data_IF_094701130401
#
_entry.id   IF_094701130401
#
_cell.length_a   1.000
_cell.length_b   1.000
_cell.length_c   1.000
_cell.angle_alpha   90.00
_cell.angle_beta   90.00
_cell.angle_gamma   90.00
#
_symmetry.space_group_name_H-M   'P 1'
#
loop_
_entity.id
_entity.type
_entity.pdbx_description
1 polymer ?
#
# COMPACT_ATOMS: atom_id res chain seq x y z
N UNK A 1 -4.01 32.46 -20.95
CA UNK A 1 -3.57 33.17 -23.06
C UNK A 1 -2.80 32.34 -23.69
N UNK A 2 -2.45 31.27 -24.22
CA UNK A 2 -1.83 30.51 -24.89
C UNK A 2 -1.48 30.83 -26.34
N UNK A 3 -0.14 31.39 -26.25
CA UNK A 3 0.27 32.02 -27.48
C UNK A 3 0.88 30.72 -27.98
N UNK A 4 0.44 30.13 -29.10
CA UNK A 4 1.01 29.53 -30.28
C UNK A 4 1.89 29.77 -30.70
N UNK A 5 3.15 29.92 -30.40
CA UNK A 5 4.31 30.05 -30.97
C UNK A 5 4.84 29.35 -32.29
N UNK A 6 4.27 29.69 -33.69
CA UNK A 6 5.30 29.05 -34.34
C UNK A 6 6.14 29.46 -35.27
N UNK A 7 7.36 28.84 -35.14
CA UNK A 7 8.71 29.39 -35.50
C UNK A 7 9.63 28.27 -36.49
N UNK A 8 10.00 28.77 -37.62
CA UNK A 8 11.00 28.49 -38.57
C UNK A 8 11.86 27.68 -37.98
N UNK A 9 12.59 26.63 -38.81
CA UNK A 9 13.22 25.35 -38.82
C UNK A 9 14.85 25.38 -38.51
N UNK A 10 15.17 26.66 -38.52
CA UNK A 10 16.65 26.63 -39.06
C UNK A 10 17.77 27.72 -37.50
N UNK A 11 17.13 28.25 -36.65
CA UNK A 11 18.01 28.85 -35.98
C UNK A 11 17.74 28.51 -34.47
N UNK A 12 16.88 27.86 -34.34
CA UNK A 12 15.87 27.49 -33.30
C UNK A 12 16.58 26.20 -32.19
N UNK A 13 17.38 25.30 -32.94
CA UNK A 13 18.43 24.61 -32.81
C UNK A 13 19.16 24.91 -31.13
N UNK A 14 19.65 25.74 -31.37
CA UNK A 14 20.53 26.18 -30.29
C UNK A 14 19.86 26.90 -29.55
N UNK A 15 18.42 27.75 -29.51
CA UNK A 15 18.15 28.57 -28.67
C UNK A 15 17.16 27.20 -27.81
N UNK A 16 16.34 26.31 -28.35
CA UNK A 16 16.10 25.62 -28.02
C UNK A 16 16.72 24.59 -26.96
N UNK A 17 17.71 24.27 -27.64
CA UNK A 17 18.85 23.11 -26.93
C UNK A 17 19.65 23.79 -25.26
N UNK A 18 19.55 25.59 -25.42
CA UNK A 18 20.01 26.40 -24.00
C UNK A 18 18.86 26.43 -23.40
N UNK A 19 17.33 26.56 -23.67
CA UNK A 19 15.99 26.21 -23.09
C UNK A 19 16.28 25.01 -22.42
N UNK A 20 16.26 24.25 -22.87
CA UNK A 20 15.94 22.31 -22.53
C UNK A 20 17.38 22.56 -21.38
N UNK A 21 18.41 22.56 -21.31
CA UNK A 21 19.26 23.05 -20.69
C UNK A 21 19.20 23.40 -19.38
N UNK A 22 18.43 24.82 -19.73
CA UNK A 22 18.21 25.71 -18.57
C UNK A 22 16.72 25.17 -17.54
N UNK A 23 15.97 24.49 -18.28
CA UNK A 23 15.03 23.58 -18.07
C UNK A 23 14.98 21.78 -17.02
N UNK A 24 16.28 21.69 -17.24
CA UNK A 24 17.05 20.84 -16.58
C UNK A 24 17.60 21.09 -15.71
N UNK A 25 18.00 22.49 -15.33
CA UNK A 25 18.61 23.04 -14.18
C UNK A 25 18.33 23.21 -12.73
N UNK A 26 16.60 23.12 -13.11
CA UNK A 26 15.92 23.94 -12.43
C UNK A 26 16.13 22.41 -11.28
N UNK A 27 16.33 22.70 -9.69
CA UNK A 27 16.61 21.62 -8.74
C UNK A 27 15.47 21.43 -8.15
N UNK A 28 15.05 20.19 -9.03
CA UNK A 28 13.72 19.43 -8.18
C UNK A 28 14.01 19.55 -6.76
N UNK A 29 13.51 20.50 -5.53
CA UNK A 29 13.84 20.27 -4.07
C UNK A 29 13.39 19.46 -3.59
N UNK A 30 13.68 18.41 -3.89
CA UNK A 30 13.24 17.22 -2.47
C UNK A 30 13.36 18.00 -1.36
N UNK A 31 12.28 18.46 -0.86
CA UNK A 31 12.75 18.45 0.92
C UNK A 31 12.86 17.19 1.50
N UNK A 32 14.27 17.10 1.94
CA UNK A 32 14.71 15.79 2.52
C UNK A 32 15.07 15.80 4.13
N UNK A 33 14.14 16.79 4.89
CA UNK A 33 14.19 16.63 6.18
C UNK A 33 13.00 17.20 6.54
N UNK A 34 12.86 16.94 8.09
CA UNK A 34 11.61 17.76 9.06
C UNK A 34 11.43 19.03 8.91
N UNK A 35 10.45 19.81 8.50
CA UNK A 35 10.68 21.36 8.33
C UNK A 35 9.39 21.90 9.80
N UNK A 36 9.76 22.87 10.26
CA UNK A 36 8.96 23.56 11.06
C UNK A 36 7.72 24.63 10.40
N UNK A 37 6.92 24.34 10.23
CA UNK A 37 5.95 25.41 9.50
C UNK A 37 5.89 26.56 10.58
N UNK A 38 5.10 26.20 11.89
CA UNK A 38 4.66 27.32 12.66
C UNK A 38 5.21 26.66 14.55
N UNK A 39 4.96 27.52 15.27
CA UNK A 39 5.58 27.66 16.70
C UNK A 39 5.15 28.91 17.29
N UNK A 40 4.07 28.10 18.39
CA UNK A 40 3.33 28.82 18.85
C UNK A 40 3.18 28.71 20.66
N UNK A 41 2.72 29.79 21.46
CA UNK A 41 1.95 29.05 22.51
C UNK A 41 1.15 29.24 23.27
N UNK A 42 0.18 28.75 23.45
CA UNK A 42 -1.24 28.67 23.36
C UNK A 42 -2.15 27.98 24.73
N UNK A 43 -2.75 29.02 25.20
CA UNK A 43 -3.66 28.62 26.56
C UNK A 43 -5.18 27.67 25.83
N UNK A 44 -5.03 26.00 26.28
CA UNK A 44 -5.57 25.12 26.03
C UNK A 44 -6.67 25.45 27.46
N UNK A 45 -8.08 25.17 27.31
CA UNK A 45 -8.87 25.22 28.40
C UNK A 45 -9.74 24.20 27.82
N UNK A 46 -10.08 23.23 28.73
CA UNK A 46 -10.34 21.79 29.09
C UNK A 46 -11.73 21.87 29.75
N UNK A 47 -12.99 21.81 29.46
CA UNK A 47 -14.67 21.76 29.81
C UNK A 47 -14.41 20.28 30.46
N UNK A 48 -14.10 20.11 31.19
CA UNK A 48 -14.20 18.51 32.11
C UNK A 48 -16.07 18.40 32.17
N UNK A 49 -16.53 17.36 32.00
CA UNK A 49 -18.19 17.81 31.97
C UNK A 49 -19.22 17.70 33.51
N UNK A 50 -19.89 18.96 33.08
CA UNK A 50 -21.05 19.64 34.00
C UNK A 50 -20.20 20.39 35.10
N UNK A 51 -18.94 20.76 35.74
CA UNK A 51 -18.72 22.02 36.27
C UNK A 51 -18.76 23.09 35.00
N UNK A 52 -18.42 24.29 35.60
CA UNK A 52 -18.72 25.42 35.04
C UNK A 52 -17.01 26.09 35.43
N UNK A 53 -16.35 25.47 35.80
CA UNK A 53 -14.81 25.53 36.10
C UNK A 53 -14.25 25.14 34.71
N UNK A 54 -13.57 26.00 34.19
CA UNK A 54 -12.56 25.52 33.30
C UNK A 54 -11.27 25.35 33.48
N UNK A 55 -10.32 24.38 33.48
CA UNK A 55 -8.81 23.85 33.52
C UNK A 55 -7.89 24.27 32.38
N UNK A 56 -7.53 25.05 32.18
CA UNK A 56 -7.02 25.75 31.28
C UNK A 56 -5.13 25.93 31.80
N UNK A 57 -4.71 25.46 30.44
CA UNK A 57 -3.27 25.21 30.67
C UNK A 57 -2.18 25.59 29.29
N UNK A 58 -1.81 26.21 29.94
CA UNK A 58 -0.35 26.83 28.53
C UNK A 58 0.49 25.72 28.08
N UNK A 59 -0.12 25.45 26.59
CA UNK A 59 0.70 24.42 26.24
C UNK A 59 1.62 25.29 24.73
N UNK A 60 2.85 25.19 24.39
CA UNK A 60 3.44 24.61 23.11
C UNK A 60 2.92 24.00 22.33
N UNK A 61 2.65 25.00 20.94
CA UNK A 61 1.77 23.99 20.21
C UNK A 61 3.21 24.07 18.81
N UNK A 62 3.43 23.15 18.06
CA UNK A 62 4.24 22.96 16.88
C UNK A 62 3.92 21.94 15.60
N UNK A 63 3.78 22.82 14.65
CA UNK A 63 3.05 22.33 13.39
C UNK A 63 4.70 21.75 12.47
N UNK A 64 4.57 20.88 11.97
CA UNK A 64 5.69 20.01 11.24
C UNK A 64 5.35 18.95 10.06
N UNK A 65 6.04 19.87 9.03
CA UNK A 65 6.20 19.08 7.96
C UNK A 65 7.09 17.86 7.31
N UNK A 66 7.02 16.73 7.44
CA UNK A 66 7.39 15.50 7.75
C UNK A 66 7.83 15.01 6.31
N UNK A 67 8.52 14.37 5.73
CA UNK A 67 8.51 14.20 4.08
C UNK A 67 8.13 12.51 4.49
N UNK A 68 8.14 11.60 3.93
CA UNK A 68 7.74 10.23 3.78
C UNK A 68 9.03 9.43 3.42
N UNK A 69 9.43 8.23 4.54
CA UNK A 69 10.22 7.98 4.27
C UNK A 69 11.83 8.27 5.26
N UNK A 70 11.34 9.78 5.90
CA UNK A 70 11.75 9.79 6.98
C UNK A 70 12.35 9.58 8.27
N UNK A 71 13.45 8.82 8.45
CA UNK A 71 14.08 7.97 9.39
C UNK A 71 14.33 9.00 11.53
N UNK A 72 13.97 10.02 11.37
CA UNK A 72 14.15 10.42 12.54
C UNK A 72 15.41 11.06 12.87
N UNK A 73 16.46 10.28 12.33
CA UNK A 73 17.89 11.13 12.47
C UNK A 73 18.46 12.39 11.84
N UNK A 74 17.66 13.17 10.66
CA UNK A 74 17.75 13.86 10.49
C UNK A 74 17.89 15.19 11.17
N UNK A 75 17.07 15.26 11.95
CA UNK A 75 16.61 16.39 12.82
C UNK A 75 15.61 16.30 14.43
N UNK A 76 16.02 16.95 15.40
CA UNK A 76 15.43 16.08 16.49
C UNK A 76 14.98 17.89 17.34
N UNK A 77 13.90 17.65 18.03
CA UNK A 77 12.97 18.66 18.51
C UNK A 77 13.44 18.52 19.83
N UNK A 78 14.19 19.87 20.75
CA UNK A 78 14.44 19.74 22.30
C UNK A 78 13.37 21.02 22.91
N UNK A 79 12.54 20.41 24.17
CA UNK A 79 12.09 21.60 24.71
C UNK A 79 12.64 21.92 25.82
N UNK A 80 12.48 23.33 26.29
CA UNK A 80 12.99 23.81 27.37
C UNK A 80 12.06 23.99 28.47
N UNK A 81 12.11 22.91 29.60
CA UNK A 81 11.53 22.61 30.59
C UNK A 81 11.41 23.84 31.58
N UNK A 82 10.69 25.02 32.03
CA UNK A 82 10.83 25.75 33.22
C UNK A 82 9.75 25.49 33.98
N UNK A 83 10.10 25.31 35.34
CA UNK A 83 9.72 24.95 36.37
C UNK A 83 8.94 25.61 37.27
N UNK A 84 8.05 25.83 37.02
CA UNK A 84 6.74 26.67 38.10
C UNK A 84 6.47 25.56 39.38
N UNK A 85 6.83 26.57 40.61
CA UNK A 85 6.24 25.81 41.56
C UNK A 85 5.20 25.62 41.84
N UNK A 86 4.50 24.19 41.85
CA UNK A 86 3.34 24.28 42.46
C UNK A 86 3.02 24.50 44.00
N UNK A 87 2.00 25.65 44.28
CA UNK A 87 1.62 25.57 45.26
C UNK A 87 0.96 25.02 46.26
N UNK A 88 0.79 24.04 46.01
CA UNK A 88 0.27 22.77 46.80
C UNK A 88 0.70 21.25 46.95
N UNK A 89 1.80 21.11 46.19
CA UNK A 89 2.13 19.91 46.63
C UNK A 89 3.15 19.89 47.34
N UNK A 90 3.33 18.89 48.41
CA UNK A 90 3.73 18.28 49.51
C UNK A 90 5.00 17.46 48.96
N UNK A 91 5.49 17.17 47.90
CA UNK A 91 6.58 16.22 47.68
C UNK A 91 7.52 16.39 46.32
N UNK A 92 8.54 16.75 46.49
CA UNK A 92 9.97 16.10 46.12
C UNK A 92 9.79 17.12 44.75
N UNK A 93 10.59 18.17 44.51
CA UNK A 93 10.63 18.76 43.40
C UNK A 93 11.54 17.49 42.91
N UNK A 94 11.57 17.57 41.64
CA UNK A 94 12.19 16.69 40.75
C UNK A 94 12.62 17.47 39.38
N UNK A 95 13.69 18.28 39.37
CA UNK A 95 14.47 19.20 38.65
C UNK A 95 15.13 18.19 37.43
N UNK A 96 13.61 18.49 36.24
CA UNK A 96 14.24 17.64 35.09
C UNK A 96 15.28 18.43 34.60
N UNK A 97 16.64 17.94 34.80
CA UNK A 97 18.01 18.88 34.21
C UNK A 97 17.97 18.40 32.85
N UNK A 98 17.59 17.47 32.50
CA UNK A 98 17.60 17.38 30.61
C UNK A 98 16.57 17.53 29.76
N UNK A 99 16.72 18.19 28.98
CA UNK A 99 15.65 18.90 28.27
C UNK A 99 15.18 17.50 27.56
N UNK A 100 13.63 16.89 27.19
CA UNK A 100 13.20 16.02 26.39
C UNK A 100 13.43 16.57 24.64
N UNK A 101 13.85 14.97 24.25
CA UNK A 101 14.21 15.12 22.86
C UNK A 101 13.64 14.49 22.03
N UNK A 102 12.59 15.02 21.40
CA UNK A 102 11.44 14.34 20.85
C UNK A 102 12.01 14.20 19.05
N UNK A 103 12.16 12.81 18.49
CA UNK A 103 12.26 12.57 17.00
C UNK A 103 11.07 11.84 16.46
N UNK A 104 10.62 12.43 14.70
CA UNK A 104 9.72 11.93 14.15
C UNK A 104 10.14 11.14 13.34
N UNK A 105 9.48 9.92 12.78
CA UNK A 105 10.15 9.14 11.93
C UNK A 105 8.93 8.70 11.04
N UNK A 106 8.75 8.33 10.07
CA UNK A 106 7.92 8.52 8.71
C UNK A 106 7.65 7.69 8.28
N UNK A 107 7.31 6.32 7.77
CA UNK A 107 7.64 5.48 6.94
C UNK A 107 7.40 5.46 5.36
N UNK A 108 7.51 5.01 4.50
CA UNK A 108 7.09 5.44 3.21
C UNK A 108 5.87 5.39 2.39
N UNK A 109 4.65 6.02 2.00
CA UNK A 109 3.98 6.04 1.42
C UNK A 109 3.77 5.08 0.44
N UNK A 110 2.18 4.23 0.88
CA UNK A 110 1.83 3.05 -0.36
C UNK A 110 0.03 3.29 -0.48
N UNK A 111 -0.17 3.07 -1.67
CA UNK A 111 -1.59 2.74 -1.80
C UNK A 111 -1.98 1.58 -1.87
N UNK A 112 -3.25 1.58 -1.41
CA UNK A 112 -3.82 0.37 -0.81
C UNK A 112 -5.30 -0.01 -1.96
N UNK A 113 -5.16 -1.12 -2.29
CA UNK A 113 -6.71 -1.20 -3.26
C UNK A 113 -7.35 -2.35 -2.82
N UNK A 114 -8.59 -1.77 -2.59
CA UNK A 114 -9.11 -3.08 -2.28
C UNK A 114 -9.40 -4.12 -3.55
N UNK A 115 -10.00 -5.35 -2.95
CA UNK A 115 -9.26 -6.58 -3.92
C UNK A 115 -10.49 -7.22 -3.63
N UNK A 116 -11.45 -7.51 -4.32
CA UNK A 116 -12.62 -8.32 -4.16
C UNK A 116 -12.38 -9.87 -4.91
N UNK A 117 -13.44 -11.22 -4.85
CA UNK A 117 -13.04 -12.02 -5.13
C UNK A 117 -13.92 -12.16 -6.05
N UNK A 118 -13.83 -12.43 -7.65
CA UNK A 118 -15.15 -12.87 -8.45
C UNK A 118 -15.38 -14.17 -8.73
N UNK A 119 -14.15 -14.92 -9.19
CA UNK A 119 -14.21 -15.93 -9.76
C UNK A 119 -12.30 -16.81 -10.19
N UNK A 120 -12.44 -18.09 -9.74
CA UNK A 120 -11.72 -18.82 -10.64
C UNK A 120 -11.29 -18.95 -12.06
N UNK A 121 -10.01 -18.69 -12.36
CA UNK A 121 -9.31 -18.84 -14.00
C UNK A 121 -9.00 -19.61 -14.14
N UNK A 122 -8.87 -20.67 -15.44
CA UNK A 122 -7.90 -21.64 -15.22
C UNK A 122 -6.17 -20.76 -16.42
N UNK A 123 -4.67 -21.17 -15.49
CA UNK A 123 -3.86 -20.99 -16.20
C UNK A 123 -3.81 -20.92 -17.40
N UNK A 124 -4.08 -22.72 -18.11
CA UNK A 124 -3.73 -22.74 -19.24
C UNK A 124 -4.70 -24.03 -19.36
N UNK A 125 -5.58 -23.36 -20.44
CA UNK A 125 -6.50 -24.71 -20.58
C UNK A 125 -5.98 -25.31 -21.86
N UNK A 126 -6.04 -26.65 -21.74
CA UNK A 126 -5.49 -27.55 -23.08
C UNK A 126 -6.08 -28.45 -23.82
N UNK A 127 -5.85 -28.38 -25.07
CA UNK A 127 -7.13 -29.15 -25.85
C UNK A 127 -5.80 -30.49 -26.09
N UNK A 128 -7.00 -31.40 -25.93
CA UNK A 128 -6.15 -32.88 -26.27
C UNK A 128 -6.83 -33.76 -27.64
N UNK A 129 -6.08 -33.74 -28.23
CA UNK A 129 -6.55 -34.58 -29.98
C UNK A 129 -6.27 -35.98 -29.38
N UNK A 130 -7.54 -36.97 -30.46
CA UNK A 130 -7.58 -38.29 -30.03
C UNK A 130 -8.05 -38.75 -31.41
N UNK A 131 -6.84 -39.21 -32.23
CA UNK A 131 -7.50 -39.98 -33.27
C UNK A 131 -7.89 -41.57 -33.37
N UNK A 132 -9.47 -41.54 -33.96
CA UNK A 132 -10.16 -43.19 -33.58
C UNK A 132 -10.98 -43.26 -34.80
N UNK A 133 -11.03 -44.40 -35.06
CA UNK A 133 -12.63 -44.65 -36.58
C UNK A 133 -13.21 -44.47 -36.56
N UNK A 134 -14.48 -44.54 -35.36
CA UNK A 134 -15.66 -43.86 -35.43
C UNK A 134 -15.62 -42.75 -34.24
N UNK A 135 -16.05 -42.30 -34.22
CA UNK A 135 -15.53 -40.71 -33.11
C UNK A 135 -17.50 -40.43 -33.05
N UNK A 136 -18.36 -40.31 -31.61
CA UNK A 136 -19.36 -39.80 -31.40
C UNK A 136 -19.39 -39.18 -30.30
N UNK A 137 -19.97 -38.07 -29.97
CA UNK A 137 -19.92 -37.30 -28.92
C UNK A 137 -20.19 -38.12 -27.94
N UNK A 138 -21.11 -38.63 -27.63
CA UNK A 138 -21.52 -39.71 -26.29
C UNK A 138 -20.87 -41.06 -26.05
N UNK A 139 -19.83 -40.87 -27.26
CA UNK A 139 -18.90 -42.39 -27.20
C UNK A 139 -18.14 -42.67 -25.84
N UNK A 140 -17.93 -44.22 -25.28
CA UNK A 140 -17.30 -44.90 -23.99
C UNK A 140 -15.89 -44.10 -24.08
N UNK A 141 -15.18 -44.31 -22.75
CA UNK A 141 -13.71 -43.97 -22.51
C UNK A 141 -13.17 -44.65 -23.34
N UNK A 142 -13.44 -46.00 -23.48
CA UNK A 142 -12.45 -47.06 -24.38
C UNK A 142 -12.37 -46.17 -25.84
N UNK A 143 -13.10 -45.65 -26.41
CA UNK A 143 -13.07 -44.98 -28.00
C UNK A 143 -12.05 -43.50 -27.38
N UNK A 144 -12.75 -42.53 -26.66
CA UNK A 144 -12.35 -40.97 -26.64
C UNK A 144 -11.05 -40.92 -26.02
N UNK A 145 -11.02 -41.90 -25.14
CA UNK A 145 -9.22 -42.33 -24.07
C UNK A 145 -9.55 -41.38 -22.77
N UNK A 146 -8.05 -39.86 -22.93
CA UNK A 146 -7.88 -38.49 -22.84
C UNK A 146 -8.83 -37.73 -22.97
N UNK A 147 -9.99 -38.11 -23.46
CA UNK A 147 -11.08 -37.47 -23.84
C UNK A 147 -12.27 -37.86 -23.19
N UNK A 148 -12.43 -38.45 -22.50
CA UNK A 148 -13.66 -38.72 -21.77
C UNK A 148 -13.97 -37.71 -20.87
N UNK A 149 -15.47 -37.77 -20.62
CA UNK A 149 -16.21 -36.82 -19.86
C UNK A 149 -15.80 -36.71 -18.45
N UNK A 150 -15.81 -35.64 -18.07
CA UNK A 150 -15.79 -35.06 -16.68
C UNK A 150 -17.06 -35.22 -15.60
N UNK A 151 -17.43 -36.11 -14.70
CA UNK A 151 -18.06 -36.54 -14.16
C UNK A 151 -18.26 -35.55 -12.80
N UNK A 152 -18.81 -34.41 -12.34
CA UNK A 152 -18.99 -33.90 -11.46
C UNK A 152 -19.65 -34.69 -9.88
N UNK A 153 -19.20 -34.08 -8.98
CA UNK A 153 -19.33 -34.91 -7.65
C UNK A 153 -20.66 -35.18 -7.17
N UNK A 154 -21.44 -34.50 -8.21
CA UNK A 154 -23.17 -34.61 -8.10
C UNK A 154 -23.74 -34.94 -9.41
N UNK A 155 -23.19 -36.92 -9.80
CA UNK A 155 -23.75 -37.05 -10.34
C UNK A 155 -24.31 -36.74 -11.99
N UNK A 156 -24.15 -35.52 -12.11
CA UNK A 156 -24.99 -35.19 -13.68
C UNK A 156 -23.69 -35.03 -14.64
N UNK A 157 -23.97 -35.25 -16.00
CA UNK A 157 -22.93 -34.87 -16.68
C UNK A 157 -22.95 -33.67 -17.72
N UNK A 158 -21.35 -32.99 -17.46
CA UNK A 158 -21.69 -31.91 -17.88
C UNK A 158 -21.82 -31.65 -19.84
N UNK A 159 -23.25 -30.86 -20.34
CA UNK A 159 -23.08 -30.81 -21.70
C UNK A 159 -23.11 -29.41 -21.69
N UNK A 160 -21.87 -29.36 -22.16
CA UNK A 160 -21.40 -28.18 -23.14
C UNK A 160 -21.49 -27.75 -24.51
N UNK A 161 -22.05 -26.66 -24.72
CA UNK A 161 -22.79 -26.55 -25.99
C UNK A 161 -21.16 -25.90 -27.03
N UNK A 162 -21.44 -27.09 -27.89
CA UNK A 162 -20.14 -26.90 -28.98
C UNK A 162 -19.20 -28.11 -28.84
N UNK A 163 -18.38 -28.76 -29.75
CA UNK A 163 -17.34 -30.08 -29.50
C UNK A 163 -16.28 -29.64 -28.87
N UNK A 164 -16.81 -28.81 -27.77
CA UNK A 164 -15.48 -28.67 -26.75
C UNK A 164 -15.75 -29.14 -25.61
N UNK A 165 -15.13 -30.68 -24.69
CA UNK A 165 -15.35 -31.21 -23.68
C UNK A 165 -13.86 -30.68 -23.07
N UNK A 166 -14.59 -29.64 -22.11
CA UNK A 166 -13.64 -29.10 -21.01
C UNK A 166 -13.25 -30.25 -19.91
N UNK A 167 -12.29 -30.69 -20.10
CA UNK A 167 -11.49 -31.88 -18.89
C UNK A 167 -10.87 -31.07 -17.93
N UNK A 168 -11.92 -30.22 -17.00
CA UNK A 168 -11.11 -29.62 -15.80
C UNK A 168 -10.43 -30.37 -14.80
N UNK A 169 -9.17 -31.01 -15.40
CA UNK A 169 -8.64 -31.91 -14.34
C UNK A 169 -7.45 -30.64 -13.57
N UNK A 170 -8.42 -30.75 -12.57
CA UNK A 170 -8.25 -30.06 -11.11
C UNK A 170 -6.85 -30.89 -10.59
N UNK A 171 -5.57 -30.56 -11.23
CA UNK A 171 -4.47 -31.13 -10.82
C UNK A 171 -4.31 -30.87 -9.48
N UNK A 172 -4.64 -31.63 -8.41
CA UNK A 172 -4.85 -31.72 -6.71
C UNK A 172 -3.53 -31.87 -6.13
N UNK A 173 -2.45 -31.68 -6.72
CA UNK A 173 -1.29 -32.18 -6.17
C UNK A 173 -0.78 -31.53 -4.71
N UNK A 174 -1.17 -29.78 -4.93
CA UNK A 174 -0.60 -29.37 -3.69
C UNK A 174 -1.28 -29.28 -2.42
N UNK A 175 -2.60 -29.71 -2.27
CA UNK A 175 -3.08 -29.92 -1.17
C UNK A 175 -2.74 -31.36 -0.23
N UNK A 176 -1.85 -31.85 -0.71
CA UNK A 176 -1.61 -33.39 -0.36
C UNK A 176 0.19 -33.11 0.17
N UNK A 177 0.65 -32.17 0.15
CA UNK A 177 1.81 -31.55 1.38
C UNK A 177 1.73 -31.18 1.89
N UNK A 178 0.59 -30.51 2.08
CA UNK A 178 0.25 -29.04 3.65
C UNK A 178 0.07 -30.17 4.41
N UNK A 179 -0.90 -31.17 4.73
CA UNK A 179 -1.65 -32.22 5.80
C UNK A 179 -0.66 -33.15 5.81
N UNK A 180 0.77 -33.49 5.47
CA UNK A 180 1.86 -34.27 5.77
C UNK A 180 3.00 -33.21 6.50
N UNK A 181 3.12 -32.40 6.67
CA UNK A 181 3.97 -31.43 7.45
C UNK A 181 3.38 -31.15 8.85
N UNK A 182 2.17 -31.01 8.73
CA UNK A 182 1.30 -31.05 9.71
C UNK A 182 1.07 -31.99 10.79
N UNK A 183 1.29 -33.43 10.38
CA UNK A 183 1.68 -34.20 10.68
C UNK A 183 3.18 -34.88 11.30
N UNK A 184 3.94 -34.33 11.37
CA UNK A 184 5.27 -34.22 11.43
C UNK A 184 5.59 -33.16 12.71
N UNK A 185 4.64 -32.79 13.36
CA UNK A 185 4.86 -31.53 14.58
C UNK A 185 4.38 -31.66 15.77
N UNK A 186 3.58 -32.67 15.77
CA UNK A 186 2.54 -33.19 16.63
C UNK A 186 3.10 -34.67 17.40
#
# INVERSE_FOLDING_TARGET
MFTVMIFSSEEMTHKFLLFLLFALSLPLSSVDGVEILSKSRLERCEKVSESDNLICEKKIVVNLAVPSGSSGGEASIVAELVEVEEENSTQKMQTIRTPPVITVNKSAAYALYEITYIRDVPYKPEEYFVKTRKCEPDASAKIVKICERGRRSTANILKLNGDMLLVLKQRNKEQRRGRKEEKKEK
#
